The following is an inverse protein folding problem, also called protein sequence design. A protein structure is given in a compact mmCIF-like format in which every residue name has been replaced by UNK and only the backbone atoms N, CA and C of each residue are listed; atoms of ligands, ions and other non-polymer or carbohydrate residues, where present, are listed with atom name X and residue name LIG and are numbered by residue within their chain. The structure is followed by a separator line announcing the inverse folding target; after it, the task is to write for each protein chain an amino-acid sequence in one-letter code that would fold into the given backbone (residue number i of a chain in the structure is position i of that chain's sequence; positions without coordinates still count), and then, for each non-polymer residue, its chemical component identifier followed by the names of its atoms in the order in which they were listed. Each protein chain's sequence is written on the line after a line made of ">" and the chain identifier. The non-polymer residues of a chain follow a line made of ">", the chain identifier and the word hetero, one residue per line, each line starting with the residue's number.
data_IF_226531783371
#
_entry.id   IF_226531783371
#
_cell.length_a   1.000
_cell.length_b   1.000
_cell.length_c   1.000
_cell.angle_alpha   90.00
_cell.angle_beta   90.00
_cell.angle_gamma   90.00
#
_symmetry.space_group_name_H-M   'P 1'
#
loop_
_entity.id
_entity.type
_entity.pdbx_description
1 polymer ?
#
# COMPACT_ATOMS: atom_id res chain seq x y z
N UNK A 1 59.55 5.83 57.94
CA UNK A 1 58.24 5.16 57.62
C UNK A 1 58.09 5.95 55.82
N UNK A 2 57.70 4.84 55.10
CA UNK A 2 57.50 5.34 54.02
C UNK A 2 56.63 4.49 53.37
N UNK A 3 55.19 5.38 52.80
CA UNK A 3 53.67 4.60 52.61
C UNK A 3 54.02 4.83 51.03
N UNK A 4 54.40 4.08 50.44
CA UNK A 4 54.14 3.27 48.84
C UNK A 4 52.29 3.86 48.75
N UNK A 5 51.89 4.53 47.46
CA UNK A 5 51.04 5.05 46.73
C UNK A 5 50.67 3.75 46.10
N UNK A 6 50.68 2.60 46.23
CA UNK A 6 49.80 2.10 45.02
C UNK A 6 48.97 2.70 43.67
N UNK A 7 49.45 2.86 43.19
CA UNK A 7 48.98 3.33 41.25
C UNK A 7 47.57 2.54 41.15
N UNK A 8 46.79 3.07 40.78
CA UNK A 8 45.99 2.27 40.00
C UNK A 8 45.92 2.34 38.76
N UNK A 9 46.28 1.60 38.06
CA UNK A 9 46.65 1.20 36.58
C UNK A 9 45.60 1.53 35.62
N UNK A 10 45.85 1.66 34.10
CA UNK A 10 45.19 1.71 33.49
C UNK A 10 44.16 1.26 32.55
N UNK A 11 43.34 0.57 33.75
CA UNK A 11 42.19 -0.44 32.95
C UNK A 11 40.88 0.44 32.82
N UNK A 12 40.80 1.19 33.96
CA UNK A 12 39.48 1.82 34.10
C UNK A 12 38.94 2.66 32.40
N UNK A 13 40.46 3.51 31.79
CA UNK A 13 40.45 3.73 30.34
C UNK A 13 39.62 2.99 29.76
N UNK A 14 40.38 1.77 29.23
CA UNK A 14 39.80 1.22 28.30
C UNK A 14 38.48 0.28 27.97
N UNK A 15 37.99 0.00 29.49
CA UNK A 15 36.80 -0.20 29.54
C UNK A 15 35.66 0.45 28.85
N UNK A 16 35.54 1.93 29.47
CA UNK A 16 34.85 3.30 28.73
C UNK A 16 34.94 2.85 27.41
N UNK A 17 36.22 2.89 26.94
CA UNK A 17 36.37 3.21 24.98
C UNK A 17 35.43 1.91 24.60
N UNK A 18 35.60 0.92 25.12
CA UNK A 18 34.86 -0.17 24.19
C UNK A 18 33.55 -0.41 25.15
N UNK A 19 33.69 0.31 25.47
CA UNK A 19 31.82 0.06 26.23
C UNK A 19 30.92 1.49 25.47
N UNK A 20 31.35 2.38 24.65
CA UNK A 20 31.46 3.87 23.64
C UNK A 20 31.56 3.41 22.78
N UNK A 21 32.09 2.20 21.79
CA UNK A 21 32.75 1.47 20.70
C UNK A 21 31.00 0.80 20.46
N UNK A 22 30.89 -0.07 21.22
CA UNK A 22 29.97 -0.95 21.12
C UNK A 22 28.55 -0.33 21.13
N UNK A 23 28.55 0.72 22.04
CA UNK A 23 26.94 1.59 22.38
C UNK A 23 27.34 2.04 20.73
N UNK A 24 27.74 2.91 20.00
CA UNK A 24 28.11 3.52 18.65
C UNK A 24 27.94 2.75 17.98
N UNK A 25 28.96 1.40 17.88
CA UNK A 25 28.17 -0.25 16.88
C UNK A 25 27.04 -0.53 16.47
N UNK A 26 26.13 -0.68 18.18
CA UNK A 26 24.74 -1.00 17.90
C UNK A 26 23.91 -0.05 17.63
N UNK A 27 24.24 1.15 18.03
CA UNK A 27 23.09 2.23 17.13
C UNK A 27 23.14 2.51 15.84
N UNK A 28 24.30 2.28 15.41
CA UNK A 28 24.78 2.66 13.65
C UNK A 28 23.42 0.94 13.77
N UNK A 29 23.80 0.27 13.73
CA UNK A 29 23.14 -1.74 13.87
C UNK A 29 21.65 -1.10 13.95
N UNK A 30 20.91 -0.38 14.82
CA UNK A 30 19.55 -0.64 15.30
C UNK A 30 19.17 0.14 14.12
N UNK A 31 19.43 1.23 13.87
CA UNK A 31 19.70 2.37 12.97
C UNK A 31 19.38 2.11 11.50
N UNK A 32 20.03 1.35 11.00
CA UNK A 32 20.11 0.40 9.61
C UNK A 32 19.08 -0.74 9.44
N UNK A 33 18.40 -0.95 10.99
CA UNK A 33 17.44 -2.19 10.62
C UNK A 33 16.32 -1.53 10.98
N UNK A 34 15.70 -0.36 11.29
CA UNK A 34 14.19 0.43 11.45
C UNK A 34 14.06 1.31 10.66
N UNK A 35 14.76 1.18 9.55
CA UNK A 35 13.75 1.67 8.00
C UNK A 35 13.54 0.68 6.86
N UNK A 36 12.80 0.07 6.96
CA UNK A 36 12.54 -0.70 5.68
C UNK A 36 13.09 0.12 4.46
N UNK A 37 14.14 -0.68 3.48
CA UNK A 37 14.68 0.31 1.90
C UNK A 37 13.34 0.28 1.22
N UNK A 38 12.11 0.07 1.69
CA UNK A 38 10.96 -0.08 0.91
C UNK A 38 10.02 0.75 1.56
N UNK A 39 9.88 1.77 1.81
CA UNK A 39 8.24 2.45 2.19
C UNK A 39 7.70 3.20 0.99
N UNK A 40 6.25 2.66 1.65
CA UNK A 40 5.35 3.16 0.49
C UNK A 40 4.39 3.95 0.89
N UNK A 41 5.19 5.50 0.01
CA UNK A 41 4.69 6.78 0.33
C UNK A 41 3.01 6.81 0.35
N UNK A 42 2.80 7.38 1.49
CA UNK A 42 0.94 7.89 1.08
C UNK A 42 0.60 8.42 -0.05
N UNK A 43 -0.06 8.36 -0.67
CA UNK A 43 -0.80 8.96 -2.23
C UNK A 43 -2.14 8.81 -2.26
N UNK A 44 -2.37 10.12 -2.69
CA UNK A 44 -3.99 10.49 -3.08
C UNK A 44 -4.24 10.26 -4.66
N UNK A 45 -5.04 10.12 -5.05
CA UNK A 45 -5.98 10.26 -6.63
C UNK A 45 -7.34 10.57 -6.23
N UNK A 46 -7.78 11.81 -7.22
CA UNK A 46 -9.12 12.38 -7.21
C UNK A 46 -9.46 12.68 -8.54
N UNK A 47 -10.88 12.55 -8.61
CA UNK A 47 -11.60 12.89 -9.88
C UNK A 47 -13.05 13.65 -9.54
N UNK A 48 -13.61 14.42 -10.71
CA UNK A 48 -14.84 14.90 -10.21
C UNK A 48 -15.84 14.65 -11.75
N UNK A 49 -16.52 13.98 -11.31
CA UNK A 49 -17.10 13.40 -12.65
C UNK A 49 -18.81 13.43 -12.41
N UNK A 50 -19.53 14.03 -13.29
CA UNK A 50 -20.70 14.65 -13.35
C UNK A 50 -21.13 15.34 -11.53
N UNK A 51 -19.83 15.78 -11.43
CA UNK A 51 -19.85 16.71 -10.50
C UNK A 51 -19.90 16.58 -8.90
N UNK A 52 -19.83 14.94 -9.31
CA UNK A 52 -19.55 13.97 -7.62
C UNK A 52 -17.77 14.14 -7.40
N UNK A 53 -17.38 14.78 -6.39
CA UNK A 53 -15.72 14.03 -5.85
C UNK A 53 -15.40 12.49 -5.74
N UNK A 54 -14.91 11.83 -6.14
CA UNK A 54 -14.15 10.62 -5.84
C UNK A 54 -12.83 10.92 -5.77
N UNK A 55 -12.56 10.33 -3.96
CA UNK A 55 -11.04 10.53 -4.12
C UNK A 55 -10.92 8.40 -3.63
N UNK A 56 -9.51 8.77 -4.06
CA UNK A 56 -8.75 7.46 -3.08
C UNK A 56 -7.68 7.54 -2.73
N UNK A 57 -7.48 7.36 -1.21
CA UNK A 57 -6.31 7.62 -0.33
C UNK A 57 -5.84 5.95 -0.34
N UNK A 58 -4.27 5.67 -0.67
CA UNK A 58 -3.63 4.50 -0.73
C UNK A 58 -2.47 4.78 -0.41
N UNK A 59 -1.59 3.57 -0.22
CA UNK A 59 0.23 3.59 -0.24
C UNK A 59 0.64 2.99 -1.15
N UNK A 60 1.63 3.51 -2.30
CA UNK A 60 2.00 3.09 -3.56
C UNK A 60 3.18 2.56 -3.14
N UNK A 61 3.32 0.89 -2.99
CA UNK A 61 4.66 0.29 -3.22
C UNK A 61 4.93 0.40 -4.43
N UNK A 62 6.65 0.02 -4.50
CA UNK A 62 7.73 0.37 -5.55
C UNK A 62 8.13 -0.75 -5.80
N UNK A 63 8.80 -1.41 -6.90
CA UNK A 63 8.95 -3.28 -7.34
C UNK A 63 10.33 -3.25 -6.67
N UNK A 64 11.31 -2.44 -6.79
CA UNK A 64 12.85 -2.44 -6.38
C UNK A 64 13.61 -3.39 -6.97
N UNK A 65 12.90 -3.95 -7.75
CA UNK A 65 13.55 -5.22 -8.74
C UNK A 65 12.63 -6.73 -8.20
N UNK A 66 12.10 -6.78 -7.65
CA UNK A 66 11.10 -8.02 -7.58
C UNK A 66 10.20 -7.97 -7.94
N UNK A 67 9.97 -9.00 -8.27
CA UNK A 67 8.22 -9.80 -9.32
C UNK A 67 7.34 -9.57 -8.24
N UNK A 68 6.49 -9.18 -8.69
CA UNK A 68 5.21 -8.50 -8.07
C UNK A 68 4.09 -9.46 -8.19
N UNK A 69 3.66 -9.55 -8.83
CA UNK A 69 2.46 -10.57 -9.65
C UNK A 69 2.66 -11.76 -9.55
N UNK A 70 1.86 -12.77 -8.81
CA UNK A 70 2.16 -13.83 -8.77
C UNK A 70 3.05 -14.63 -7.62
N UNK A 71 3.55 -13.32 -6.55
CA UNK A 71 5.01 -13.59 -5.60
C UNK A 71 5.07 -12.67 -4.80
N UNK A 72 5.25 -11.63 -4.54
CA UNK A 72 5.11 -10.18 -3.64
C UNK A 72 3.76 -9.87 -3.86
N UNK A 73 2.87 -10.20 -4.49
CA UNK A 73 0.97 -10.29 -4.43
C UNK A 73 0.91 -11.44 -4.95
N UNK A 74 0.32 -12.34 -4.13
CA UNK A 74 0.32 -13.69 -4.40
C UNK A 74 -1.34 -13.87 -5.29
N UNK A 75 -1.27 -15.08 -6.45
CA UNK A 75 -2.41 -15.34 -6.83
C UNK A 75 -3.20 -15.90 -6.14
N UNK A 76 -4.41 -15.71 -5.76
CA UNK A 76 -5.80 -16.60 -5.19
C UNK A 76 -5.93 -15.90 -3.90
N UNK A 77 -4.97 -15.03 -3.55
CA UNK A 77 -4.66 -14.22 -2.50
C UNK A 77 -5.83 -12.82 -2.04
N UNK A 78 -6.43 -12.55 -1.53
CA UNK A 78 -6.99 -11.07 -0.75
C UNK A 78 -6.06 -10.06 -0.92
N UNK A 79 -5.77 -9.35 -1.42
CA UNK A 79 -4.81 -8.00 -1.18
C UNK A 79 -5.15 -6.57 -1.25
N UNK A 80 -4.60 -5.91 -0.11
CA UNK A 80 -4.89 -5.02 0.22
C UNK A 80 -4.96 -3.52 -0.73
N UNK A 81 -5.02 -3.63 -1.77
CA UNK A 81 -4.70 -2.75 -3.02
C UNK A 81 -3.33 -1.81 -2.92
N UNK A 82 -2.42 -2.15 -2.45
CA UNK A 82 -1.64 -0.96 -2.35
C UNK A 82 -0.95 -1.36 -0.71
N UNK A 83 0.15 -1.28 0.04
CA UNK A 83 0.58 -1.28 1.00
C UNK A 83 0.36 -0.78 2.41
N UNK A 84 0.66 -1.34 3.32
CA UNK A 84 0.44 -0.56 4.91
C UNK A 84 -0.98 -0.78 5.38
N UNK A 85 -1.56 0.31 5.00
CA UNK A 85 -3.47 0.36 5.62
C UNK A 85 -3.94 0.04 4.57
N UNK A 86 -5.22 -0.36 4.45
CA UNK A 86 -6.06 -0.75 3.13
C UNK A 86 -6.71 0.69 2.52
N UNK A 87 -6.14 0.36 1.16
CA UNK A 87 -6.75 1.32 -0.08
C UNK A 87 -8.11 1.88 0.53
N UNK A 88 -8.45 3.23 0.57
CA UNK A 88 -9.90 3.55 1.00
C UNK A 88 -10.31 4.65 -0.21
N UNK A 89 -11.79 4.44 -0.94
CA UNK A 89 -12.38 5.39 -1.98
C UNK A 89 -13.09 6.25 -1.00
N UNK A 90 -13.51 6.91 -1.26
CA UNK A 90 -14.60 8.11 -1.01
C UNK A 90 -15.55 8.46 -2.53
N UNK A 91 -16.57 8.82 -2.28
CA UNK A 91 -17.61 9.22 -3.09
C UNK A 91 -18.64 9.95 -2.87
N UNK A 92 -19.05 11.00 -3.54
CA UNK A 92 -20.22 11.67 -3.13
C UNK A 92 -21.24 11.61 -3.54
N UNK A 93 -21.07 10.54 -4.72
CA UNK A 93 -21.89 9.91 -5.46
C UNK A 93 -22.22 8.37 -5.76
N UNK A 94 -23.29 7.78 -6.12
CA UNK A 94 -22.91 6.44 -6.32
C UNK A 94 -22.03 5.99 -7.01
N UNK A 95 -21.57 4.71 -7.52
CA UNK A 95 -20.72 4.06 -8.29
C UNK A 95 -21.21 2.84 -8.66
N UNK A 96 -21.50 3.14 -10.09
CA UNK A 96 -22.23 1.47 -10.60
C UNK A 96 -20.38 1.03 -11.35
N UNK A 97 -20.44 -0.08 -10.60
CA UNK A 97 -19.08 -0.97 -11.26
C UNK A 97 -19.34 -1.97 -11.80
N UNK A 98 -19.50 -2.49 -12.96
CA UNK A 98 -20.58 -3.40 -13.85
C UNK A 98 -21.98 -3.68 -12.90
N UNK A 99 -21.62 -4.99 -12.25
CA UNK A 99 -22.98 -5.59 -10.93
C UNK A 99 -22.98 -4.69 -10.27
N UNK A 100 -21.85 -4.25 -9.83
CA UNK A 100 -21.85 -3.42 -8.24
C UNK A 100 -22.37 -2.16 -8.36
N UNK A 101 -23.36 -2.01 -7.68
CA UNK A 101 -23.86 -0.36 -7.02
C UNK A 101 -23.32 -0.09 -5.74
N UNK A 102 -22.48 0.62 -5.91
CA UNK A 102 -21.62 1.18 -4.52
C UNK A 102 -22.68 2.20 -4.27
N UNK A 103 -23.33 2.70 -3.46
CA UNK A 103 -24.01 4.12 -2.47
C UNK A 103 -22.39 4.74 -2.23
N UNK A 104 -23.08 6.38 -2.66
CA UNK A 104 -22.24 7.38 -2.20
C UNK A 104 -21.50 7.11 -0.88
N UNK A 105 -20.50 7.19 -0.02
CA UNK A 105 -19.78 6.72 0.95
C UNK A 105 -18.63 6.68 0.96
N UNK A 106 -17.65 6.03 1.94
CA UNK A 106 -16.44 5.66 2.28
C UNK A 106 -16.14 4.41 2.20
N UNK A 107 -15.55 3.40 1.94
CA UNK A 107 -15.12 2.06 1.52
C UNK A 107 -13.78 1.85 1.41
N UNK A 108 -13.40 0.29 1.83
CA UNK A 108 -11.94 0.17 1.65
C UNK A 108 -12.12 -0.52 0.17
N UNK A 109 -11.04 -0.59 -0.43
CA UNK A 109 -11.10 -1.61 -2.17
C UNK A 109 -9.75 -2.86 -1.44
N UNK A 110 -9.85 -3.75 -1.37
CA UNK A 110 -9.46 -5.07 -2.16
C UNK A 110 -9.71 -5.53 -2.84
N UNK A 111 -8.39 -6.41 -3.89
CA UNK A 111 -8.75 -7.17 -4.81
C UNK A 111 -8.03 -8.71 -4.51
N UNK A 112 -8.50 -9.42 -5.72
CA UNK A 112 -8.21 -10.74 -5.70
C UNK A 112 -7.71 -11.16 -6.91
N UNK A 113 -6.21 -10.84 -7.11
CA UNK A 113 -5.87 -11.34 -8.43
C UNK A 113 -5.60 -12.48 -9.19
N UNK A 114 -5.22 -12.91 -10.14
CA UNK A 114 -5.46 -14.20 -10.53
C UNK A 114 -4.24 -14.07 -11.87
N UNK A 115 -3.95 -14.59 -12.22
CA UNK A 115 -3.21 -14.86 -13.71
C UNK A 115 -3.96 -14.00 -14.83
N UNK A 116 -4.96 -14.48 -14.96
CA UNK A 116 -5.99 -14.10 -15.95
C UNK A 116 -7.61 -13.48 -15.58
N UNK A 117 -7.39 -13.03 -14.54
CA UNK A 117 -8.79 -12.42 -14.02
C UNK A 117 -8.46 -11.31 -12.53
N UNK A 118 -8.72 -10.69 -12.15
CA UNK A 118 -8.97 -9.95 -11.13
C UNK A 118 -10.45 -9.33 -10.12
N UNK A 119 -10.21 -9.59 -9.51
CA UNK A 119 -12.07 -9.31 -8.84
C UNK A 119 -11.40 -7.66 -7.61
N UNK A 120 -12.27 -7.21 -8.00
CA UNK A 120 -12.54 -6.08 -7.35
C UNK A 120 -13.63 -5.96 -5.99
N UNK A 121 -13.08 -5.96 -4.98
CA UNK A 121 -13.83 -6.31 -3.70
C UNK A 121 -13.87 -4.77 -3.27
N UNK A 122 -15.41 -4.41 -2.55
CA UNK A 122 -15.56 -3.41 -2.15
C UNK A 122 -16.07 -3.81 -0.69
N UNK A 123 -15.28 -3.14 0.28
CA UNK A 123 -16.10 -3.62 1.76
C UNK A 123 -16.18 -2.35 2.42
N UNK A 124 -16.78 -2.56 3.35
CA UNK A 124 -17.80 -1.43 4.36
C UNK A 124 -16.81 -1.15 5.43
N UNK A 125 -16.11 -1.58 6.01
CA UNK A 125 -14.91 -1.39 7.00
C UNK A 125 -13.59 -0.52 6.01
N UNK A 126 -13.60 0.89 7.12
CA UNK A 126 -11.79 1.14 6.41
C UNK A 126 -11.13 1.65 7.89
N UNK A 127 -9.65 1.94 7.44
CA UNK A 127 -8.84 1.88 8.51
C UNK A 127 -8.29 0.74 8.99
N UNK A 128 -8.14 -0.80 8.48
CA UNK A 128 -7.85 -1.78 8.86
C UNK A 128 -6.18 -1.70 8.12
N UNK A 129 -5.49 -2.23 8.88
CA UNK A 129 -4.39 -2.65 8.39
C UNK A 129 -4.18 -3.93 7.07
N UNK A 130 -3.16 -4.07 6.63
CA UNK A 130 -2.95 -4.55 5.05
C UNK A 130 -3.99 -6.14 5.46
N UNK A 131 -3.18 -6.67 6.18
CA UNK A 131 -3.70 -7.99 6.78
C UNK A 131 -4.77 -8.49 7.51
N UNK A 132 -5.78 -7.40 8.20
CA UNK A 132 -6.76 -7.61 8.78
C UNK A 132 -8.21 -7.21 7.86
N UNK A 133 -8.15 -7.96 6.78
CA UNK A 133 -9.51 -8.11 6.11
C UNK A 133 -10.52 -9.23 6.45
N UNK A 134 -11.74 -8.48 6.26
CA UNK A 134 -12.90 -9.75 6.75
C UNK A 134 -13.65 -9.30 5.66
N UNK A 135 -13.75 -11.03 5.07
CA UNK A 135 -15.10 -11.34 3.94
C UNK A 135 -16.59 -10.92 4.35
N UNK A 136 -16.61 -10.98 5.79
CA UNK A 136 -18.12 -10.71 6.06
C UNK A 136 -18.66 -9.36 6.08
N UNK A 137 -17.95 -7.89 5.92
CA UNK A 137 -18.13 -6.65 5.80
C UNK A 137 -17.90 -6.12 3.97
N UNK A 138 -17.67 -7.63 3.24
CA UNK A 138 -17.93 -7.14 2.35
C UNK A 138 -19.11 -6.82 1.63
N UNK A 139 -18.93 -5.50 1.00
CA UNK A 139 -20.15 -5.10 0.19
C UNK A 139 -20.76 -5.26 -1.28
N UNK A 140 -19.66 -5.80 -1.70
CA UNK A 140 -19.81 -6.58 -3.07
C UNK A 140 -18.77 -6.79 -3.80
N UNK A 141 -18.68 -7.85 -4.99
CA UNK A 141 -17.50 -7.84 -5.65
C UNK A 141 -17.56 -7.81 -7.29
N UNK A 142 -17.05 -7.57 -8.34
CA UNK A 142 -17.13 -7.73 -9.76
C UNK A 142 -15.50 -7.81 -10.12
N UNK A 143 -16.00 -8.39 -11.80
CA UNK A 143 -14.91 -8.93 -12.39
C UNK A 143 -14.11 -7.45 -12.68
N UNK A 144 -12.71 -7.52 -13.03
CA UNK A 144 -11.85 -6.13 -13.58
C UNK A 144 -11.15 -6.68 -14.58
N UNK A 145 -11.39 -5.45 -15.51
CA UNK A 145 -10.49 -5.79 -17.35
C UNK A 145 -8.81 -6.16 -17.03
N UNK A 146 -8.30 -7.03 -17.42
CA UNK A 146 -6.93 -7.39 -17.47
C UNK A 146 -6.35 -6.65 -19.23
N UNK A 147 -5.25 -5.93 -18.38
CA UNK A 147 -3.87 -5.47 -19.99
C UNK A 147 -3.14 -5.75 -19.42
N UNK A 148 -2.25 -6.36 -20.40
CA UNK A 148 -0.88 -6.26 -20.43
C UNK A 148 -0.03 -5.05 -20.65
N UNK A 149 0.57 -4.35 -19.92
CA UNK A 149 1.68 -3.35 -20.65
C UNK A 149 2.60 -3.91 -21.41
N UNK A 150 2.96 -2.78 -21.91
CA UNK A 150 4.25 -2.63 -22.88
C UNK A 150 5.88 -2.44 -22.14
N UNK A 151 5.78 -2.09 -20.56
CA UNK A 151 6.91 -1.69 -20.19
C UNK A 151 6.10 -1.62 -18.86
N UNK A 152 7.20 -2.24 -17.91
CA UNK A 152 6.67 -2.74 -16.73
C UNK A 152 6.42 -1.03 -15.71
N UNK A 153 5.75 -0.71 -14.99
CA UNK A 153 5.38 0.28 -14.25
C UNK A 153 5.63 0.19 -12.91
N UNK A 154 6.88 0.82 -12.54
CA UNK A 154 7.55 0.59 -11.42
C UNK A 154 6.92 0.85 -9.72
N UNK A 155 6.53 1.91 -9.85
CA UNK A 155 5.65 2.15 -8.75
C UNK A 155 4.08 1.38 -8.82
N UNK A 156 3.78 1.42 -8.34
CA UNK A 156 1.91 1.20 -8.06
C UNK A 156 1.33 2.67 -8.14
N UNK A 157 0.87 2.47 -8.74
CA UNK A 157 -0.63 3.91 -8.72
C UNK A 157 -1.95 3.20 -8.95
N UNK A 158 -2.82 4.05 -8.75
CA UNK A 158 -4.31 3.88 -8.84
C UNK A 158 -4.40 5.36 -10.03
N UNK A 159 -5.51 4.71 -10.52
CA UNK A 159 -6.12 5.97 -11.32
C UNK A 159 -7.09 5.97 -11.54
N UNK A 160 -8.03 7.41 -11.37
CA UNK A 160 -8.90 7.71 -12.07
C UNK A 160 -9.36 8.81 -13.12
N UNK A 161 -9.96 7.95 -13.83
CA UNK A 161 -9.98 8.37 -15.39
C UNK A 161 -11.28 9.09 -15.76
N UNK A 162 -11.79 10.15 -15.80
CA UNK A 162 -13.04 10.53 -16.60
C UNK A 162 -13.22 10.23 -18.10
N UNK A 163 -13.93 9.40 -18.32
CA UNK A 163 -14.47 9.27 -20.07
C UNK A 163 -15.60 9.81 -20.36
N UNK A 164 -15.77 11.01 -19.74
CA UNK A 164 -16.92 11.98 -20.13
C UNK A 164 -18.33 12.11 -20.09
N UNK A 165 -19.20 12.94 -19.76
CA UNK A 165 -20.59 12.86 -18.60
C UNK A 165 -20.31 12.23 -17.54
N UNK A 166 -21.15 11.43 -17.37
CA UNK A 166 -21.14 10.59 -16.11
C UNK A 166 -20.11 9.42 -16.13
N UNK A 167 -19.57 8.57 -16.43
CA UNK A 167 -18.65 7.74 -16.77
C UNK A 167 -17.24 8.16 -16.59
N UNK A 168 -16.67 7.29 -15.77
CA UNK A 168 -15.43 6.96 -15.70
C UNK A 168 -14.70 5.72 -15.42
N UNK A 169 -13.06 5.52 -15.80
CA UNK A 169 -12.38 4.30 -15.01
C UNK A 169 -11.91 4.13 -14.45
N UNK A 170 -11.70 3.06 -13.30
CA UNK A 170 -11.06 3.29 -12.35
C UNK A 170 -9.74 2.29 -12.84
N UNK A 171 -8.83 2.47 -12.61
CA UNK A 171 -7.75 1.43 -12.67
C UNK A 171 -6.28 1.01 -11.85
N UNK A 172 -5.77 0.02 -11.60
CA UNK A 172 -4.54 -0.12 -10.94
C UNK A 172 -3.37 -0.92 -11.75
N UNK A 173 -2.26 -0.18 -11.64
CA UNK A 173 -1.78 -0.08 -12.41
C UNK A 173 -0.13 -0.39 -11.91
N UNK A 174 0.73 -1.11 -12.35
CA UNK A 174 1.47 -1.89 -11.50
C UNK A 174 2.58 -3.27 -12.30
N UNK A 175 4.21 -3.19 -12.43
CA UNK A 175 4.59 -4.24 -13.38
C UNK A 175 4.05 -3.95 -14.48
N UNK A 176 3.72 -5.15 -14.72
CA UNK A 176 3.40 -5.33 -16.65
C UNK A 176 1.77 -5.38 -16.21
N UNK A 177 1.30 -5.11 -15.23
CA UNK A 177 -0.29 -4.84 -15.07
C UNK A 177 -0.67 -3.98 -15.00
N UNK A 178 -1.94 -3.65 -15.99
CA UNK A 178 -3.31 -2.81 -15.68
C UNK A 178 -4.96 -3.52 -15.48
N UNK A 179 -5.23 -3.70 -14.20
CA UNK A 179 -6.73 -4.22 -13.56
C UNK A 179 -7.63 -2.98 -14.32
N UNK A 180 -8.45 -2.56 -14.59
CA UNK A 180 -9.25 -1.72 -15.01
C UNK A 180 -10.74 -1.86 -14.78
N UNK A 181 -11.79 -1.22 -14.04
CA UNK A 181 -13.21 -1.11 -14.36
C UNK A 181 -13.83 0.06 -14.79
N UNK A 182 -14.28 0.13 -15.93
CA UNK A 182 -15.27 1.19 -15.91
C UNK A 182 -16.71 1.52 -14.73
N UNK A 183 -16.88 2.82 -14.98
CA UNK A 183 -17.71 2.84 -13.80
C UNK A 183 -19.03 4.13 -14.13
N UNK A 184 -19.98 4.33 -13.62
CA UNK A 184 -20.49 5.29 -14.13
C UNK A 184 -21.44 6.14 -12.85
N UNK A 185 -21.15 6.92 -12.71
CA UNK A 185 -21.62 8.31 -11.23
C UNK A 185 -23.14 8.27 -10.99
N UNK A 186 -23.94 8.71 -10.41
CA UNK A 186 -25.21 9.02 -10.16
C UNK A 186 -25.41 9.52 -8.83
N UNK A 187 -27.02 10.06 -9.28
CA UNK A 187 -26.91 10.84 -7.44
C UNK A 187 -27.03 10.05 -6.30
#
# INVERSE_FOLDING_TARGET
>A
MRTELRGRGPWILGVGIVAVLVGVFAWRSYGQYGYSRYTSPPTNVAATIAGKKITIDYYAPSMHGRKIMGSLVPFGEVWCTGANWATKITSEGNLQMGTLKMPAGSYSIWTLPNANEWTLIINKQTGQFHKDYDSSTDFGRTKMNLKTLSSPVETFRIELRSDGGNKGTLALVWETTEASIPFTVSQ
#
